data_IF_978993625552
#
_entry.id   IF_978993625552
#
_cell.length_a   1.000
_cell.length_b   1.000
_cell.length_c   1.000
_cell.angle_alpha   90.00
_cell.angle_beta   90.00
_cell.angle_gamma   90.00
#
_symmetry.space_group_name_H-M   'P 1'
#
loop_
_entity.id
_entity.type
_entity.pdbx_description
1 polymer ?
#
# COMPACT_ATOMS: atom_id res chain seq x y z
N UNK A 1 -14.48 -4.75 21.35
CA UNK A 1 -15.73 -4.35 21.10
C UNK A 1 -15.67 -3.71 20.00
N UNK A 2 -16.37 -4.21 18.82
CA UNK A 2 -15.67 -4.26 17.65
C UNK A 2 -16.91 -2.96 17.14
N UNK A 3 -16.79 -1.73 16.67
CA UNK A 3 -17.17 -0.27 16.54
C UNK A 3 -17.21 -0.32 14.76
N UNK A 4 -18.51 -0.24 14.52
CA UNK A 4 -18.64 -0.47 12.83
C UNK A 4 -18.74 1.42 12.49
N UNK A 5 -18.09 1.58 12.12
CA UNK A 5 -17.83 2.76 11.44
C UNK A 5 -19.02 3.27 10.74
N UNK A 6 -19.85 4.59 11.26
CA UNK A 6 -21.19 5.09 10.47
C UNK A 6 -20.52 6.38 9.12
N UNK A 7 -19.91 5.17 8.03
CA UNK A 7 -19.59 5.88 7.14
C UNK A 7 -20.85 6.13 6.12
N UNK A 8 -20.74 7.60 5.51
CA UNK A 8 -21.26 7.66 3.71
C UNK A 8 -21.10 7.39 2.82
N UNK A 9 -19.70 6.67 2.86
CA UNK A 9 -19.47 5.83 1.72
C UNK A 9 -18.29 4.87 1.66
N UNK A 10 -18.70 3.82 1.03
CA UNK A 10 -18.24 2.85 1.41
C UNK A 10 -17.31 2.15 -0.17
N UNK A 11 -16.21 1.78 -0.30
CA UNK A 11 -15.41 1.27 -1.57
C UNK A 11 -14.65 -0.22 -1.28
N UNK A 12 -14.16 -0.47 -2.45
CA UNK A 12 -13.63 -1.93 -2.42
C UNK A 12 -12.61 -1.61 -3.12
N UNK A 13 -11.93 -0.27 -3.34
CA UNK A 13 -10.60 -0.02 -4.36
C UNK A 13 -10.36 1.17 -3.56
N UNK A 14 -9.01 1.43 -3.72
CA UNK A 14 -7.81 1.53 -3.21
C UNK A 14 -7.73 3.36 -3.99
N UNK A 15 -8.03 2.69 -4.74
CA UNK A 15 -7.46 4.20 -5.81
C UNK A 15 -8.90 5.04 -5.37
N UNK A 16 -10.15 4.91 -5.50
CA UNK A 16 -11.48 5.20 -5.44
C UNK A 16 -11.49 6.26 -3.85
N UNK A 17 -10.83 5.21 -2.59
CA UNK A 17 -10.90 5.67 -1.65
C UNK A 17 -9.94 6.88 -1.36
N UNK A 18 -8.51 6.93 -2.11
CA UNK A 18 -8.20 7.85 -2.18
C UNK A 18 -8.08 9.02 -2.36
N UNK A 19 -8.66 8.97 -4.16
CA UNK A 19 -9.74 10.43 -4.67
C UNK A 19 -10.48 11.01 -3.51
N UNK A 20 -11.71 9.69 -3.16
CA UNK A 20 -12.64 10.50 -2.01
C UNK A 20 -11.81 10.98 -0.69
N UNK A 21 -10.49 10.59 -0.25
CA UNK A 21 -10.26 10.96 0.91
C UNK A 21 -9.13 12.26 0.21
N UNK A 22 -9.15 12.34 -0.83
CA UNK A 22 -8.15 14.27 -1.59
C UNK A 22 -9.39 14.58 -1.89
N UNK A 23 -10.73 14.45 -2.02
CA UNK A 23 -12.11 15.31 -1.88
C UNK A 23 -12.90 15.77 -0.66
N UNK A 24 -11.63 15.31 0.58
CA UNK A 24 -12.52 15.45 1.46
C UNK A 24 -13.56 14.81 2.02
N UNK A 25 -13.34 13.53 1.77
CA UNK A 25 -14.80 12.44 1.79
C UNK A 25 -15.06 12.16 3.17
N UNK A 26 -13.74 12.52 3.74
CA UNK A 26 -13.19 11.71 5.63
C UNK A 26 -12.31 11.81 5.40
N UNK A 27 -11.59 10.40 6.55
CA UNK A 27 -10.43 10.12 7.08
C UNK A 27 -10.34 8.57 6.18
N UNK A 28 -9.90 8.06 5.34
CA UNK A 28 -9.56 7.02 4.42
C UNK A 28 -8.25 6.17 5.00
N UNK A 29 -8.53 4.34 5.16
CA UNK A 29 -7.01 3.50 5.24
C UNK A 29 -7.07 3.20 3.58
N UNK A 30 -5.46 3.55 3.87
CA UNK A 30 -4.69 3.61 2.13
C UNK A 30 -3.66 2.79 2.24
N UNK A 31 -2.91 2.75 1.09
CA UNK A 31 -1.68 2.26 0.44
C UNK A 31 -0.97 3.29 1.03
N UNK A 32 0.28 2.85 1.90
CA UNK A 32 1.19 4.18 1.68
C UNK A 32 1.61 4.71 0.79
N UNK A 33 2.21 3.85 0.09
CA UNK A 33 2.81 4.20 -1.18
C UNK A 33 2.38 4.80 -2.23
N UNK A 34 0.99 5.20 -2.47
CA UNK A 34 0.00 5.91 -3.33
C UNK A 34 -0.36 6.95 -2.27
N UNK A 35 -0.23 7.56 -1.17
CA UNK A 35 -0.75 8.39 0.02
C UNK A 35 0.26 9.02 -0.10
N UNK A 36 1.76 8.87 -0.29
CA UNK A 36 3.23 9.33 0.18
C UNK A 36 3.05 10.55 -0.66
N UNK A 37 2.78 10.70 -2.07
CA UNK A 37 3.22 12.12 -2.89
C UNK A 37 2.07 12.95 -2.14
N UNK A 38 1.07 12.91 -1.67
CA UNK A 38 -0.13 13.46 -0.88
C UNK A 38 0.91 13.97 0.20
N UNK A 39 0.97 13.17 1.19
CA UNK A 39 1.02 13.34 2.29
C UNK A 39 2.41 14.79 2.03
N UNK A 40 3.39 14.42 1.18
CA UNK A 40 4.42 14.94 0.91
C UNK A 40 4.18 16.55 0.54
N UNK A 41 2.92 16.62 -0.29
CA UNK A 41 2.71 17.80 -0.97
C UNK A 41 1.64 18.65 0.05
N UNK A 42 1.68 17.74 1.44
CA UNK A 42 0.74 18.53 2.53
C UNK A 42 -0.94 18.28 2.26
N UNK A 43 -1.45 17.65 0.99
CA UNK A 43 -2.60 17.49 0.71
C UNK A 43 -3.51 16.29 1.55
N UNK A 44 -2.84 15.34 2.23
CA UNK A 44 -3.24 14.30 3.18
C UNK A 44 -2.33 14.97 4.38
N UNK A 45 -2.82 14.02 5.49
CA UNK A 45 -2.16 14.20 7.02
C UNK A 45 -2.03 12.90 7.57
N UNK A 46 -0.91 12.55 7.86
CA UNK A 46 -1.04 11.27 8.21
C UNK A 46 -1.96 11.25 10.23
N UNK A 47 -2.78 10.16 10.17
CA UNK A 47 -3.82 10.42 11.52
C UNK A 47 -4.00 9.48 12.15
N UNK A 48 -3.71 8.73 13.76
CA UNK A 48 -3.57 8.21 14.44
C UNK A 48 -2.43 6.73 13.77
N UNK A 49 -1.18 7.25 13.62
CA UNK A 49 -0.26 6.52 13.49
C UNK A 49 0.31 5.66 14.73
N UNK A 50 0.23 5.92 16.09
CA UNK A 50 0.12 4.84 16.73
C UNK A 50 -0.70 3.66 16.21
N UNK A 51 -1.53 3.70 16.14
CA UNK A 51 -2.36 2.72 15.34
C UNK A 51 -2.32 1.80 13.88
N UNK A 52 -1.02 2.29 13.50
CA UNK A 52 -0.97 1.98 11.90
C UNK A 52 -0.07 0.83 11.97
N UNK A 53 -0.35 -0.14 11.38
CA UNK A 53 0.49 -1.91 11.53
C UNK A 53 1.47 -1.06 10.54
N UNK A 54 2.88 -1.80 11.45
CA UNK A 54 4.54 -1.46 10.94
C UNK A 54 4.51 -1.80 8.55
N UNK A 55 5.48 -1.11 7.91
CA UNK A 55 4.82 -0.85 6.96
C UNK A 55 5.03 -2.46 6.39
N UNK A 56 4.18 -3.24 5.90
CA UNK A 56 4.70 -4.60 5.54
C UNK A 56 5.97 -4.45 4.03
N UNK A 57 7.26 -5.35 4.45
CA UNK A 57 7.61 -5.06 3.16
C UNK A 57 7.26 -5.71 1.92
N UNK A 58 7.47 -5.60 0.79
CA UNK A 58 7.06 -5.95 -0.51
C UNK A 58 8.07 -7.21 -0.71
N UNK A 59 7.04 -8.41 -0.58
CA UNK A 59 8.05 -9.88 -0.41
C UNK A 59 7.32 -10.71 -2.00
N UNK A 60 8.80 -11.07 -2.49
CA UNK A 60 8.33 -11.64 -3.97
C UNK A 60 8.56 -13.16 -3.78
N UNK A 61 6.92 -13.78 -3.38
CA UNK A 61 6.98 -15.20 -3.27
C UNK A 61 7.11 -15.71 -4.32
N UNK A 62 7.89 -17.02 -4.76
CA UNK A 62 8.39 -18.00 -5.41
C UNK A 62 8.05 -19.27 -5.27
N UNK A 63 7.94 -20.31 -5.69
CA UNK A 63 8.14 -21.56 -5.62
C UNK A 63 9.33 -22.16 -5.71
N UNK A 64 10.43 -23.02 -4.63
CA UNK A 64 11.87 -22.95 -4.72
C UNK A 64 11.40 -24.65 -5.51
N UNK A 65 11.94 -24.01 -7.09
CA UNK A 65 12.06 -25.24 -8.01
C UNK A 65 13.73 -25.42 -7.86
N UNK A 66 14.24 -27.14 -8.06
CA UNK A 66 14.93 -27.28 -8.17
C UNK A 66 15.77 -26.97 -9.57
N UNK A 67 14.83 -26.70 -10.25
CA UNK A 67 15.16 -25.98 -11.53
C UNK A 67 14.21 -24.92 -12.00
N UNK A 68 15.13 -23.51 -11.34
CA UNK A 68 15.13 -22.36 -11.82
C UNK A 68 15.19 -22.03 -13.05
N UNK A 69 14.28 -21.58 -13.45
CA UNK A 69 14.46 -20.88 -15.26
C UNK A 69 15.49 -19.49 -15.62
N UNK A 70 16.26 -20.09 -16.57
CA UNK A 70 17.21 -18.19 -16.49
C UNK A 70 16.69 -17.09 -16.70
N UNK A 71 15.14 -16.94 -16.98
CA UNK A 71 14.56 -15.98 -17.63
C UNK A 71 14.24 -15.08 -15.74
N UNK A 72 14.03 -16.66 -15.21
CA UNK A 72 12.91 -16.08 -13.47
C UNK A 72 14.17 -15.96 -12.40
N UNK A 73 15.45 -16.48 -13.09
CA UNK A 73 16.74 -16.02 -12.18
C UNK A 73 17.35 -14.72 -12.51
N UNK A 74 17.36 -14.38 -14.00
CA UNK A 74 17.40 -13.04 -14.32
C UNK A 74 16.60 -11.52 -13.73
N UNK A 75 15.52 -12.19 -13.57
CA UNK A 75 14.34 -11.15 -13.22
C UNK A 75 14.30 -11.04 -11.91
N UNK A 76 14.67 -11.85 -10.98
CA UNK A 76 15.26 -11.89 -9.29
C UNK A 76 16.18 -11.13 -9.17
N UNK A 77 17.41 -11.15 -10.13
CA UNK A 77 18.75 -10.55 -9.92
C UNK A 77 18.15 -8.99 -10.34
N UNK A 78 17.76 -8.77 -11.36
CA UNK A 78 17.18 -7.02 -11.62
C UNK A 78 16.22 -6.59 -10.56
N UNK A 79 15.13 -7.19 -9.99
CA UNK A 79 14.41 -6.99 -8.72
C UNK A 79 15.28 -6.61 -7.44
N UNK A 80 16.57 -7.85 -7.42
CA UNK A 80 17.51 -7.42 -5.85
C UNK A 80 18.17 -6.19 -6.43
N UNK A 81 18.43 -5.79 -7.34
CA UNK A 81 19.91 -5.02 -8.06
C UNK A 81 18.65 -3.61 -7.78
N UNK A 82 17.54 -3.66 -7.80
CA UNK A 82 16.53 -2.13 -7.46
C UNK A 82 16.02 -1.67 -6.25
N UNK A 83 16.19 -2.82 -5.47
CA UNK A 83 16.08 -2.79 -4.16
C UNK A 83 17.01 -2.20 -3.27
N UNK A 84 18.25 -1.56 -4.04
CA UNK A 84 19.47 -0.68 -3.12
C UNK A 84 19.27 0.41 -3.10
#
# INVERSE_FOLDING_TARGET
MEIAPSGNIVLDDLDSALEATLCGAGVGYLNYYQAKPYLESGKLVSVLESWLPERPNLQLYYPRSQYMSCSLRAFLDFIKSTSA
#
